data_IF_541155906806
#
_entry.id   IF_541155906806
#
_cell.length_a   1.000
_cell.length_b   1.000
_cell.length_c   1.000
_cell.angle_alpha   90.00
_cell.angle_beta   90.00
_cell.angle_gamma   90.00
#
_symmetry.space_group_name_H-M   'P 1'
#
loop_
_entity.id
_entity.type
_entity.pdbx_description
1 polymer ?
#
# COMPACT_ATOMS: atom_id res chain seq x y z
N UNK A 1 -13.08 -10.96 -9.95
CA UNK A 1 -12.63 -10.47 -8.31
C UNK A 1 -12.98 -8.57 -8.68
N UNK A 2 -13.25 -7.61 -7.72
CA UNK A 2 -13.41 -6.52 -8.00
C UNK A 2 -12.56 -5.72 -6.99
N UNK A 3 -12.34 -4.65 -6.89
CA UNK A 3 -11.54 -3.91 -5.84
C UNK A 3 -11.99 -2.39 -6.07
N UNK A 4 -12.61 -1.81 -5.67
CA UNK A 4 -12.65 -0.20 -5.65
C UNK A 4 -11.88 0.64 -4.54
N UNK A 5 -10.77 1.39 -5.86
CA UNK A 5 -10.30 2.85 -4.82
C UNK A 5 -10.71 3.76 -5.26
N UNK A 6 -11.35 4.22 -3.72
CA UNK A 6 -12.13 5.29 -3.78
C UNK A 6 -11.34 6.83 -4.01
N UNK A 7 -10.23 6.94 -3.76
CA UNK A 7 -9.46 7.93 -3.81
C UNK A 7 -8.29 8.07 -4.76
N UNK A 8 -8.08 9.17 -5.16
CA UNK A 8 -6.42 9.67 -5.87
C UNK A 8 -5.22 8.98 -5.33
N UNK A 9 -4.46 7.80 -5.69
CA UNK A 9 -3.53 7.37 -4.80
C UNK A 9 -2.12 8.05 -6.12
N UNK A 10 -1.43 8.94 -5.45
CA UNK A 10 0.30 8.91 -5.72
C UNK A 10 0.89 7.41 -5.74
N UNK A 11 1.52 6.60 -6.71
CA UNK A 11 1.84 5.50 -6.82
C UNK A 11 3.62 5.62 -6.52
N UNK A 12 4.00 6.94 -6.58
CA UNK A 12 5.30 6.89 -6.45
C UNK A 12 5.74 7.69 -5.57
N UNK A 13 4.84 8.38 -4.89
CA UNK A 13 4.92 8.65 -3.44
C UNK A 13 5.77 7.34 -2.64
N UNK A 14 6.73 7.81 -1.92
CA UNK A 14 7.49 7.32 -0.62
C UNK A 14 5.87 7.03 0.39
N UNK A 15 7.37 6.23 1.48
CA UNK A 15 5.91 6.01 2.55
C UNK A 15 5.56 6.97 3.37
N UNK A 16 6.94 7.65 3.99
CA UNK A 16 6.64 8.73 4.31
C UNK A 16 6.29 10.16 4.12
N UNK A 17 5.65 10.36 3.04
CA UNK A 17 4.85 11.21 2.19
C UNK A 17 3.34 10.80 1.56
N UNK A 18 3.07 9.24 1.76
CA UNK A 18 2.04 8.63 0.99
C UNK A 18 0.92 9.23 2.71
N UNK A 19 -0.23 9.15 1.84
CA UNK A 19 -1.33 8.77 2.86
C UNK A 19 -2.03 7.73 2.73
N UNK A 20 -2.78 7.35 3.96
CA UNK A 20 -3.12 6.07 3.94
C UNK A 20 -4.15 5.78 3.18
N UNK A 21 -4.60 4.74 2.75
CA UNK A 21 -5.51 4.28 2.27
C UNK A 21 -6.37 3.14 2.12
N UNK A 22 -7.55 3.35 2.11
CA UNK A 22 -8.75 2.49 1.72
C UNK A 22 -9.11 1.95 0.69
N UNK A 23 -9.43 0.47 0.84
CA UNK A 23 -9.97 0.07 -0.23
C UNK A 23 -11.14 -0.95 0.03
N UNK A 24 -11.91 -1.02 -0.58
CA UNK A 24 -13.60 -1.46 -0.48
C UNK A 24 -12.95 -3.21 -1.83
N UNK A 25 -13.46 -4.38 -0.97
CA UNK A 25 -13.15 -5.52 -1.59
C UNK A 25 -14.44 -5.71 -1.61
N UNK A 26 -14.98 -6.17 -2.99
CA UNK A 26 -16.17 -7.32 -3.26
C UNK A 26 -15.42 -8.50 -3.36
N UNK A 27 -16.18 -9.50 -2.08
CA UNK A 27 -16.39 -10.92 -2.19
C UNK A 27 -16.46 -11.41 -3.05
N UNK A 28 -16.04 -12.43 -3.20
CA UNK A 28 -16.27 -13.64 -3.98
C UNK A 28 -16.82 -15.35 -3.52
N UNK A 29 -17.57 -15.90 -4.15
CA UNK A 29 -17.88 -16.82 -3.54
C UNK A 29 -17.05 -17.86 -3.74
N UNK A 30 -17.07 -19.08 -3.19
CA UNK A 30 -15.92 -19.61 -3.24
C UNK A 30 -16.04 -21.30 -3.99
N UNK A 31 -15.39 -21.46 -4.99
CA UNK A 31 -16.16 -22.71 -6.11
C UNK A 31 -16.47 -23.90 -5.15
N UNK A 32 -15.58 -24.19 -4.15
CA UNK A 32 -15.20 -25.43 -3.38
C UNK A 32 -16.16 -25.24 -2.22
N UNK A 33 -17.00 -24.29 -1.43
CA UNK A 33 -17.41 -23.80 -0.55
C UNK A 33 -18.55 -22.79 -0.81
N UNK A 34 -19.80 -23.73 -0.48
CA UNK A 34 -21.06 -22.87 -0.21
C UNK A 34 -21.70 -21.90 -0.07
N UNK A 35 -20.17 -21.15 1.40
CA UNK A 35 -20.60 -20.50 2.54
C UNK A 35 -19.21 -19.77 2.32
N UNK A 36 -18.52 -19.86 1.97
CA UNK A 36 -17.11 -19.76 1.82
C UNK A 36 -17.30 -17.84 1.02
N UNK A 37 -16.67 -16.84 1.21
CA UNK A 37 -16.66 -15.98 -0.24
C UNK A 37 -15.25 -15.64 0.38
N UNK A 38 -14.17 -15.30 -1.06
CA UNK A 38 -12.95 -14.98 -1.07
C UNK A 38 -12.77 -13.93 -1.54
N UNK A 39 -11.48 -13.06 -1.10
CA UNK A 39 -10.90 -11.87 -1.89
C UNK A 39 -9.48 -12.14 -2.02
N UNK A 40 -8.90 -11.80 -2.69
CA UNK A 40 -7.35 -11.35 -2.22
C UNK A 40 -7.14 -10.16 -3.26
N UNK A 41 -5.68 -9.29 -2.40
CA UNK A 41 -4.90 -8.35 -2.85
C UNK A 41 -3.87 -8.23 -3.42
N UNK A 42 -3.39 -7.97 -4.36
CA UNK A 42 -1.62 -7.99 -4.55
C UNK A 42 -1.51 -6.62 -3.66
N UNK A 43 -0.29 -6.82 -2.17
CA UNK A 43 0.17 -5.67 -2.10
C UNK A 43 1.47 -5.68 -2.38
N UNK A 44 2.09 -4.21 -2.60
CA UNK A 44 3.42 -3.62 -3.12
C UNK A 44 3.89 -2.74 -2.25
N UNK A 45 4.71 -3.29 -1.32
CA UNK A 45 5.39 -2.04 -0.36
C UNK A 45 6.18 -0.31 -1.14
N UNK A 46 5.73 0.23 -0.14
CA UNK A 46 6.25 1.72 -0.66
C UNK A 46 7.83 1.74 -0.23
N UNK A 47 8.47 2.36 -0.56
CA UNK A 47 9.82 2.59 -0.49
C UNK A 47 9.88 3.58 0.92
N UNK A 48 10.37 3.13 1.77
CA UNK A 48 10.74 3.69 3.19
C UNK A 48 12.05 4.41 3.58
N UNK A 49 11.88 4.76 4.43
CA UNK A 49 13.45 5.75 5.07
C UNK A 49 14.59 4.09 5.40
N UNK A 50 15.99 5.07 5.34
CA UNK A 50 16.79 3.86 6.22
C UNK A 50 16.24 3.97 7.59
N UNK A 51 16.54 2.72 8.05
CA UNK A 51 15.63 2.86 9.59
C UNK A 51 17.21 2.48 10.20
N UNK A 52 17.07 3.03 11.98
CA UNK A 52 18.41 3.14 12.75
C UNK A 52 18.14 2.24 13.64
N UNK A 53 19.27 1.41 13.70
CA UNK A 53 19.50 -0.11 14.39
C UNK A 53 19.15 -1.47 13.80
N UNK A 54 18.01 -0.98 12.40
CA UNK A 54 16.87 -2.21 12.23
C UNK A 54 17.28 -1.92 10.31
N UNK A 55 17.38 -3.57 9.82
CA UNK A 55 17.13 -3.73 8.51
C UNK A 55 16.03 -4.23 7.96
N UNK A 56 14.98 -3.93 8.78
CA UNK A 56 13.59 -4.03 8.52
C UNK A 56 12.74 -2.94 9.00
N UNK A 57 11.07 -2.33 8.32
CA UNK A 57 10.55 -1.81 8.73
C UNK A 57 9.53 -2.77 9.01
N UNK A 58 8.77 -2.43 10.07
CA UNK A 58 7.06 -3.23 10.22
C UNK A 58 6.17 -2.88 10.19
N UNK A 59 5.61 -3.24 9.06
CA UNK A 59 4.34 -2.28 8.69
C UNK A 59 2.78 -3.30 9.25
N UNK A 60 2.09 -2.98 9.99
CA UNK A 60 0.91 -3.94 10.24
C UNK A 60 0.22 -3.11 9.62
N UNK A 61 -0.73 -4.62 9.36
CA UNK A 61 -2.29 -4.36 8.45
C UNK A 61 -3.15 -4.81 9.15
N UNK A 62 -4.08 -3.72 9.43
CA UNK A 62 -5.14 -4.03 10.41
C UNK A 62 -6.16 -4.49 9.52
N UNK A 63 -6.64 -5.33 11.05
CA UNK A 63 -7.69 -6.62 10.46
C UNK A 63 -8.83 -5.80 9.49
N UNK A 64 -9.36 -6.36 8.47
CA UNK A 64 -10.08 -5.63 7.67
C UNK A 64 -11.81 -6.05 8.36
N UNK A 65 -12.33 -4.54 8.20
CA UNK A 65 -13.90 -4.25 8.62
C UNK A 65 -14.97 -5.28 7.38
N UNK A 66 -15.56 -6.33 7.53
CA UNK A 66 -16.41 -6.92 7.42
C UNK A 66 -17.62 -6.26 7.25
N UNK A 67 -18.63 -5.82 5.88
CA UNK A 67 -19.47 -5.20 5.68
C UNK A 67 -20.80 -6.26 5.09
N UNK A 68 -21.93 -5.76 5.59
CA UNK A 68 -23.03 -6.23 4.72
C UNK A 68 -23.65 -5.37 3.62
N UNK A 69 -24.10 -5.83 2.58
CA UNK A 69 -25.09 -5.33 1.90
C UNK A 69 -26.50 -5.41 2.01
N UNK A 70 -27.12 -4.43 2.09
CA UNK A 70 -28.82 -4.74 2.17
C UNK A 70 -29.72 -4.54 1.02
N UNK A 71 -28.79 -4.81 -0.08
CA UNK A 71 -29.05 -4.55 -1.38
C UNK A 71 -30.43 -5.15 -1.41
N UNK A 72 -30.96 -6.13 -1.09
CA UNK A 72 -32.20 -7.02 -1.19
C UNK A 72 -33.05 -6.69 -0.01
N UNK A 73 -34.50 -6.36 -0.64
CA UNK A 73 -35.57 -6.02 0.69
C UNK A 73 -35.81 -7.56 1.48
N UNK A 74 -34.99 -8.64 1.39
CA UNK A 74 -35.46 -9.93 2.05
C UNK A 74 -34.40 -10.13 3.23
N UNK A 75 -33.15 -9.11 3.02
CA UNK A 75 -32.26 -8.81 4.96
C UNK A 75 -33.25 -8.12 5.71
N UNK A 76 -32.84 -9.04 6.67
CA UNK A 76 -33.52 -8.80 8.27
C UNK A 76 -33.58 -7.65 8.55
N UNK A 77 -34.13 -7.64 10.16
CA UNK A 77 -34.51 -6.44 11.06
C UNK A 77 -33.36 -5.69 11.26
N UNK A 78 -32.15 -6.28 10.76
CA UNK A 78 -30.64 -5.79 11.08
C UNK A 78 -30.37 -4.27 10.20
N UNK A 79 -30.85 -4.71 8.94
CA UNK A 79 -31.07 -3.46 7.68
C UNK A 79 -31.82 -2.21 8.36
N UNK A 80 -32.39 -1.79 9.01
CA UNK A 80 -33.26 -0.89 9.74
C UNK A 80 -32.85 0.22 10.21
N UNK A 81 -31.52 0.11 10.56
CA UNK A 81 -30.63 1.75 11.11
C UNK A 81 -30.33 2.08 10.56
N UNK A 82 -29.10 3.51 10.64
CA UNK A 82 -28.81 3.96 9.61
C UNK A 82 -27.48 3.60 9.04
N UNK A 83 -26.93 3.50 7.56
CA UNK A 83 -25.96 2.84 6.74
C UNK A 83 -25.07 3.81 7.42
N UNK A 84 -23.84 2.82 7.56
CA UNK A 84 -22.71 3.44 8.05
C UNK A 84 -21.45 3.88 7.02
N UNK A 85 -21.57 3.65 5.92
CA UNK A 85 -20.40 3.43 4.64
C UNK A 85 -22.03 4.13 3.48
N UNK A 86 -21.58 5.15 2.74
CA UNK A 86 -22.46 5.19 1.62
C UNK A 86 -21.27 4.99 0.55
N UNK A 87 -21.14 3.57 0.04
CA UNK A 87 -20.58 2.76 -1.09
C UNK A 87 -21.09 1.78 -2.27
N UNK A 88 -20.40 2.06 -2.99
CA UNK A 88 -21.41 1.67 -4.60
C UNK A 88 -21.86 -0.01 -4.53
N UNK A 89 -22.96 -0.54 -4.33
CA UNK A 89 -23.15 -1.89 -4.63
C UNK A 89 -22.70 -2.98 -5.51
N UNK A 90 -21.56 -2.35 -6.52
CA UNK A 90 -21.07 -3.01 -7.24
C UNK A 90 -19.92 -2.47 -7.62
N UNK A 91 -18.44 -3.06 -8.03
CA UNK A 91 -17.36 -2.37 -8.72
C UNK A 91 -17.92 -1.64 -10.32
N UNK A 92 -18.76 -1.81 -10.46
CA UNK A 92 -19.40 -1.04 -11.81
C UNK A 92 -20.07 0.47 -11.68
N UNK A 93 -19.67 0.98 -10.49
CA UNK A 93 -20.02 2.13 -10.05
C UNK A 93 -21.90 2.48 -10.23
N UNK A 94 -22.41 1.47 -9.76
CA UNK A 94 -23.82 1.04 -9.06
C UNK A 94 -24.19 1.92 -8.50
N UNK A 95 -25.68 2.72 -8.01
CA UNK A 95 -26.01 3.32 -7.82
C UNK A 95 -25.87 2.79 -6.09
N UNK A 96 -25.37 4.42 -4.94
CA UNK A 96 -24.76 3.89 -3.95
C UNK A 96 -26.17 2.12 -3.14
N UNK A 97 -25.50 1.56 -2.04
CA UNK A 97 -26.00 0.50 -1.29
C UNK A 97 -25.88 1.02 -0.16
N UNK A 98 -26.57 0.49 0.70
CA UNK A 98 -26.40 0.65 2.21
C UNK A 98 -25.65 0.05 3.02
N UNK A 99 -25.13 -0.16 3.38
CA UNK A 99 -23.62 -1.12 4.11
C UNK A 99 -24.21 -0.79 5.23
N UNK A 100 -24.05 -2.15 6.57
CA UNK A 100 -23.91 -2.01 7.41
C UNK A 100 -22.69 -2.81 8.30
N UNK A 101 -22.35 -2.44 9.27
CA UNK A 101 -21.14 -3.30 10.51
C UNK A 101 -21.97 -3.57 10.93
N UNK A 102 -21.69 -5.13 11.06
CA UNK A 102 -22.65 -6.43 11.91
C UNK A 102 -21.71 -6.35 13.02
N UNK A 103 -21.85 -6.26 14.28
CA UNK A 103 -20.76 -6.29 15.33
C UNK A 103 -19.89 -7.57 15.28
N UNK A 104 -19.11 -7.67 14.35
CA UNK A 104 -18.14 -8.67 14.22
C UNK A 104 -16.99 -8.68 15.10
N UNK A 105 -16.45 -9.74 15.91
CA UNK A 105 -14.66 -9.57 16.56
C UNK A 105 -14.11 -10.00 15.23
N UNK A 106 -13.29 -9.08 14.60
CA UNK A 106 -12.42 -9.62 13.36
C UNK A 106 -11.30 -10.98 14.52
N UNK A 107 -11.77 -11.85 13.67
CA UNK A 107 -11.08 -13.32 14.62
C UNK A 107 -9.70 -13.60 14.39
N UNK A 108 -8.86 -12.86 13.87
CA UNK A 108 -7.48 -12.65 13.01
C UNK A 108 -6.57 -11.88 13.98
N UNK A 109 -5.54 -12.00 14.42
CA UNK A 109 -4.21 -10.96 14.72
C UNK A 109 -4.05 -10.45 13.49
N UNK A 110 -3.00 -9.16 13.60
CA UNK A 110 -3.10 -8.45 12.87
C UNK A 110 -1.96 -8.53 11.80
N UNK A 111 -1.79 -8.59 10.55
CA UNK A 111 -0.82 -8.88 9.93
C UNK A 111 0.41 -8.23 9.88
N UNK A 112 1.41 -8.62 10.38
CA UNK A 112 2.58 -7.54 10.27
C UNK A 112 3.45 -8.06 8.96
N UNK A 113 3.71 -7.42 8.19
CA UNK A 113 4.56 -6.98 6.99
C UNK A 113 6.42 -6.80 7.84
N UNK A 114 7.17 -7.54 6.79
CA UNK A 114 8.12 -6.89 7.54
C UNK A 114 9.37 -6.81 5.74
N UNK A 115 9.26 -5.38 6.17
CA UNK A 115 9.67 -4.47 4.48
C UNK A 115 11.41 -4.00 4.89
N UNK A 116 12.27 -4.80 4.28
CA UNK A 116 13.46 -4.61 4.05
C UNK A 116 13.84 -3.32 3.99
N UNK A 117 14.72 -2.74 4.75
CA UNK A 117 14.77 -1.16 4.96
C UNK A 117 16.93 -0.59 4.77
N UNK A 118 17.45 -0.30 3.89
CA UNK A 118 18.64 0.61 4.36
C UNK A 118 19.34 0.73 5.97
N UNK A 119 20.19 0.64 6.47
CA UNK A 119 20.49 1.00 7.61
C UNK A 119 21.26 2.76 7.65
N UNK A 120 20.59 3.94 8.19
CA UNK A 120 20.80 5.55 8.46
C UNK A 120 22.23 5.17 9.10
N UNK A 121 23.31 4.35 9.50
CA UNK A 121 24.49 4.08 10.06
C UNK A 121 24.80 4.04 9.09
N UNK A 122 25.03 3.89 7.90
CA UNK A 122 25.65 4.18 6.66
C UNK A 122 26.14 4.83 5.73
N UNK A 123 25.11 5.68 5.93
CA UNK A 123 24.99 7.42 5.36
C UNK A 123 25.30 8.30 5.02
N UNK A 124 26.25 8.34 5.95
CA UNK A 124 27.52 9.20 6.43
C UNK A 124 28.86 8.28 5.17
N UNK A 125 28.77 7.14 5.73
CA UNK A 125 30.15 6.11 4.77
C UNK A 125 29.90 6.44 3.63
N UNK A 126 28.26 5.79 2.89
CA UNK A 126 28.38 6.23 1.62
C UNK A 126 28.02 7.40 0.80
N UNK A 127 28.35 8.43 1.26
CA UNK A 127 28.23 9.87 0.98
C UNK A 127 29.64 9.96 0.97
N UNK A 128 30.53 9.83 1.91
CA UNK A 128 31.89 10.37 1.71
C UNK A 128 32.13 9.35 0.64
N UNK A 129 32.08 7.99 0.63
CA UNK A 129 32.64 7.37 -0.68
C UNK A 129 32.36 7.66 -1.99
N UNK A 130 30.44 7.74 -2.17
CA UNK A 130 30.38 7.99 -3.62
C UNK A 130 30.82 9.43 -4.07
N UNK A 131 31.28 10.99 -2.80
CA UNK A 131 31.68 11.46 -3.55
C UNK A 131 33.19 11.80 -3.74
N UNK A 132 34.08 11.06 -3.02
CA UNK A 132 35.24 10.93 -3.49
C UNK A 132 35.67 10.35 -4.88
N UNK A 133 34.41 9.03 -5.21
CA UNK A 133 34.66 8.74 -6.44
C UNK A 133 33.99 9.25 -7.40
N UNK A 134 33.45 10.01 -6.98
CA UNK A 134 32.51 11.14 -7.82
C UNK A 134 33.50 12.15 -8.81
N UNK A 135 34.48 12.24 -7.43
CA UNK A 135 35.40 13.37 -7.09
C UNK A 135 36.91 13.19 -8.30
N UNK A 136 37.03 11.87 -7.81
CA UNK A 136 38.02 10.97 -8.84
C UNK A 136 38.04 10.81 -10.00
N UNK A 137 36.54 10.21 -10.35
CA UNK A 137 36.28 9.70 -11.96
C UNK A 137 36.28 11.31 -12.42
N UNK A 138 35.40 12.10 -12.09
CA UNK A 138 35.76 13.28 -12.94
C UNK A 138 37.29 14.24 -12.88
N UNK A 139 37.57 14.04 -11.83
CA UNK A 139 39.06 15.06 -12.27
C UNK A 139 39.71 13.97 -13.62
N UNK A 140 39.61 12.80 -13.48
CA UNK A 140 40.17 11.79 -14.47
C UNK A 140 39.89 12.24 -15.81
N UNK A 141 38.20 12.47 -15.94
CA UNK A 141 37.10 12.63 -16.98
C UNK A 141 38.12 14.38 -17.56
N UNK A 142 37.86 14.87 -16.45
CA UNK A 142 38.36 16.26 -17.23
C UNK A 142 40.48 16.10 -17.13
N UNK A 143 41.33 15.45 -16.56
CA UNK A 143 42.34 15.36 -17.04
C UNK A 143 42.67 15.16 -18.88
N UNK A 144 41.51 14.10 -19.20
CA UNK A 144 41.70 13.78 -20.00
C UNK A 144 41.44 14.58 -21.48
N UNK A 145 40.15 15.35 -21.02
CA UNK A 145 39.46 16.23 -21.61
C UNK A 145 40.87 17.35 -21.88
N UNK A 146 41.23 17.85 -21.11
CA UNK A 146 42.62 18.83 -21.12
C UNK A 146 43.52 18.13 -21.87
N UNK A 147 44.05 16.90 -22.01
CA UNK A 147 45.09 16.22 -22.56
C UNK A 147 44.96 16.18 -24.29
N UNK A 148 43.88 15.49 -24.45
CA UNK A 148 43.28 14.46 -25.34
C UNK A 148 42.05 15.63 -26.72
N UNK A 149 41.43 17.16 -26.06
CA UNK A 149 40.91 17.90 -26.13
C UNK A 149 41.34 18.54 -26.96
N UNK A 150 40.59 18.69 -28.22
CA UNK A 150 40.65 19.80 -29.41
C UNK A 150 39.85 20.87 -29.40
N UNK A 151 39.82 21.29 -28.41
CA UNK A 151 38.99 22.60 -28.12
C UNK A 151 39.22 23.88 -29.77
N UNK A 152 38.52 23.19 -30.62
CA UNK A 152 38.26 24.48 -31.73
C UNK A 152 37.82 25.93 -31.40
#
# INVERSE_FOLDING_TARGET
QAVLIPDVIDVEAPEYLARDLVLLLFLEPDARCSRCSRASVPVHARYHRPAEGTQEALVVLESPEVLLCCCHRRLSAECWGPAEVDAPCSSNGAAPCQWHSPKHRPASEELVLRVPVGLREHSSLVCALTLLTTALCSGLIIAAACKYGHFS
#
